data_IF_862671853904
#
_entry.id   IF_862671853904
#
_cell.length_a   1.000
_cell.length_b   1.000
_cell.length_c   1.000
_cell.angle_alpha   90.00
_cell.angle_beta   90.00
_cell.angle_gamma   90.00
#
_symmetry.space_group_name_H-M   'P 1'
#
loop_
_entity.id
_entity.type
_entity.pdbx_description
1 polymer ?
#
# COMPACT_ATOMS: atom_id res chain seq x y z
N UNK A 1 18.71 -0.31 -4.63
CA UNK A 1 19.17 -0.28 -6.55
C UNK A 1 17.91 -0.22 -7.33
N UNK A 2 17.01 -1.47 -6.98
CA UNK A 2 15.61 -1.84 -7.43
C UNK A 2 14.97 -0.41 -6.92
N UNK A 3 14.56 0.52 -5.95
CA UNK A 3 13.86 1.29 -5.79
C UNK A 3 14.50 2.45 -6.56
N UNK A 4 15.71 2.46 -6.09
CA UNK A 4 16.43 3.85 -7.17
C UNK A 4 16.55 3.85 -8.57
N UNK A 5 16.36 2.74 -9.20
CA UNK A 5 16.15 2.60 -10.26
C UNK A 5 14.62 2.90 -10.75
N UNK A 6 13.66 2.36 -10.01
CA UNK A 6 12.64 2.72 -10.10
C UNK A 6 12.08 4.25 -10.10
N UNK A 7 12.78 4.74 -9.04
CA UNK A 7 12.79 6.44 -9.25
C UNK A 7 13.01 7.22 -10.37
N UNK A 8 13.94 6.60 -10.87
CA UNK A 8 14.56 6.77 -12.63
C UNK A 8 13.84 6.87 -13.14
N UNK A 9 13.27 5.70 -13.34
CA UNK A 9 12.22 4.76 -14.25
C UNK A 9 10.89 5.94 -14.50
N UNK A 10 10.35 6.27 -13.30
CA UNK A 10 9.58 6.97 -13.06
C UNK A 10 9.98 8.42 -13.13
N UNK A 11 10.93 9.24 -12.71
CA UNK A 11 10.68 11.09 -13.15
C UNK A 11 11.48 10.63 -15.06
N UNK A 12 11.83 9.51 -15.77
CA UNK A 12 12.48 9.60 -16.94
C UNK A 12 10.85 8.78 -17.88
N UNK A 13 9.91 8.46 -17.22
CA UNK A 13 8.66 7.88 -17.97
C UNK A 13 9.18 6.82 -18.69
N UNK A 14 10.14 5.66 -18.09
CA UNK A 14 10.74 4.51 -18.70
C UNK A 14 9.47 3.36 -18.38
N UNK A 15 8.01 3.44 -19.24
CA UNK A 15 7.24 2.56 -18.49
C UNK A 15 7.76 1.16 -18.61
N UNK A 16 8.27 0.48 -18.82
CA UNK A 16 8.68 -1.12 -19.10
C UNK A 16 9.43 -0.78 -17.93
N UNK A 17 10.79 -0.54 -17.50
CA UNK A 17 11.61 -0.92 -16.54
C UNK A 17 11.10 0.06 -15.70
N UNK A 18 10.12 0.86 -15.47
CA UNK A 18 8.98 0.97 -14.01
C UNK A 18 8.57 -0.22 -13.74
N UNK A 19 7.74 -1.26 -14.54
CA UNK A 19 7.27 -1.93 -14.63
C UNK A 19 7.67 -3.17 -14.21
N UNK A 20 9.07 -2.90 -14.58
CA UNK A 20 9.71 -4.68 -14.16
C UNK A 20 10.34 -4.46 -12.56
N UNK A 21 10.77 -3.19 -12.02
CA UNK A 21 11.00 -2.79 -10.98
C UNK A 21 9.67 -2.88 -9.84
N UNK A 22 8.85 -2.68 -10.71
CA UNK A 22 7.27 -2.98 -9.76
C UNK A 22 7.27 -4.96 -9.58
N UNK A 23 7.35 -5.20 -10.60
CA UNK A 23 7.08 -6.64 -10.42
C UNK A 23 8.40 -7.67 -9.43
N UNK A 24 9.45 -6.70 -9.68
CA UNK A 24 10.82 -7.13 -8.61
C UNK A 24 10.23 -6.98 -7.58
N UNK A 25 9.68 -5.63 -6.96
CA UNK A 25 9.55 -5.29 -5.41
C UNK A 25 8.64 -5.96 -5.28
N UNK A 26 7.17 -6.38 -5.73
CA UNK A 26 6.34 -7.29 -5.50
C UNK A 26 6.86 -8.57 -5.19
N UNK A 27 7.64 -9.43 -5.53
CA UNK A 27 8.34 -10.60 -4.89
C UNK A 27 9.00 -10.58 -4.12
N UNK A 28 9.18 -9.62 -3.77
CA UNK A 28 10.37 -9.32 -2.14
C UNK A 28 9.04 -8.37 -1.52
N UNK A 29 8.26 -8.51 -1.34
CA UNK A 29 6.66 -7.72 -0.59
C UNK A 29 6.68 -8.64 0.29
N UNK A 30 6.90 -8.21 1.44
CA UNK A 30 6.74 -9.46 3.05
C UNK A 30 5.61 -8.26 4.17
N UNK A 31 5.58 -8.68 5.01
CA UNK A 31 4.92 -8.10 5.97
C UNK A 31 5.94 -7.30 6.70
N UNK A 32 7.27 -7.34 6.61
CA UNK A 32 8.43 -6.10 7.23
C UNK A 32 8.62 -5.03 6.44
N UNK A 33 8.49 -5.00 5.24
CA UNK A 33 8.72 -4.61 4.11
C UNK A 33 7.69 -3.54 3.59
N UNK A 34 6.26 -3.81 3.87
CA UNK A 34 5.20 -3.62 3.05
C UNK A 34 4.90 -2.28 3.37
N UNK A 35 4.96 -1.40 4.84
CA UNK A 35 4.86 -0.46 4.99
C UNK A 35 5.66 0.43 4.42
N UNK A 36 6.92 0.35 4.24
CA UNK A 36 7.93 1.17 3.59
C UNK A 36 8.03 1.38 2.15
N UNK A 37 7.40 -0.06 1.83
CA UNK A 37 7.28 -0.13 0.00
C UNK A 37 5.64 0.55 0.11
N UNK A 38 4.85 0.53 0.79
CA UNK A 38 3.66 1.67 0.18
C UNK A 38 4.09 3.13 0.09
N UNK A 39 4.64 3.39 1.13
CA UNK A 39 5.19 5.37 1.33
C UNK A 39 5.96 5.36 0.28
N UNK A 40 6.77 4.70 -0.15
CA UNK A 40 7.98 4.60 -1.31
C UNK A 40 7.00 4.64 -2.72
N UNK A 41 6.02 3.45 -2.69
CA UNK A 41 4.82 3.62 -3.99
C UNK A 41 4.39 4.47 -3.92
N UNK A 42 3.64 5.38 -3.14
CA UNK A 42 2.74 6.52 -3.13
C UNK A 42 3.51 7.36 -3.31
N UNK A 43 4.83 7.61 -2.90
CA UNK A 43 5.98 8.79 -3.12
C UNK A 43 6.50 8.93 -5.00
N UNK A 44 6.46 7.79 -5.67
CA UNK A 44 7.23 6.93 -6.75
C UNK A 44 6.17 6.79 -7.90
N UNK A 45 4.48 7.09 -7.70
CA UNK A 45 3.36 6.46 -8.25
C UNK A 45 3.69 4.75 -9.02
N UNK A 46 4.30 4.06 -8.18
CA UNK A 46 4.51 2.94 -8.05
C UNK A 46 2.96 1.98 -8.40
N UNK A 47 1.86 2.06 -9.18
CA UNK A 47 0.73 1.87 -8.82
C UNK A 47 0.32 0.20 -8.44
N UNK A 48 1.39 -0.72 -8.78
CA UNK A 48 1.05 -1.77 -8.80
C UNK A 48 1.62 -2.69 -7.54
N UNK A 49 3.18 -1.75 -7.20
CA UNK A 49 3.66 -2.29 -5.66
C UNK A 49 2.22 -1.71 -4.66
N UNK A 50 2.07 -0.55 -4.71
CA UNK A 50 1.28 0.40 -3.95
C UNK A 50 -0.23 -0.60 -3.77
N UNK A 51 -1.08 -0.98 -4.60
CA UNK A 51 -1.67 -1.65 -4.47
C UNK A 51 -1.73 -3.17 -3.64
N UNK A 52 -0.47 -3.50 -3.83
CA UNK A 52 -0.10 -5.08 -3.25
C UNK A 52 0.39 -4.79 -1.65
N UNK A 53 1.18 -3.96 -1.38
CA UNK A 53 1.67 -3.37 -0.37
C UNK A 53 0.24 -3.13 0.59
N UNK A 54 -0.97 -2.35 -0.29
CA UNK A 54 -1.77 -2.26 0.87
C UNK A 54 -2.78 -3.18 1.13
N UNK A 55 -2.89 -3.93 -0.23
CA UNK A 55 -3.34 -5.48 0.50
C UNK A 55 -2.75 -5.73 1.45
N UNK A 56 -1.30 -6.22 1.82
CA UNK A 56 -0.80 -7.15 2.87
C UNK A 56 -0.89 -6.22 4.42
N UNK A 57 -0.98 -4.95 4.01
CA UNK A 57 -1.66 -4.00 5.05
C UNK A 57 -2.66 -4.18 5.92
N UNK A 58 -3.52 -4.41 5.19
CA UNK A 58 -5.10 -4.66 5.21
C UNK A 58 -5.44 -5.69 6.06
N UNK A 59 -4.33 -7.17 5.51
CA UNK A 59 -4.11 -8.24 6.04
C UNK A 59 -4.15 -8.77 7.39
N UNK A 60 -3.21 -7.28 7.90
CA UNK A 60 -2.66 -7.18 9.19
C UNK A 60 -2.87 -6.32 9.88
N UNK A 61 -4.11 -5.34 9.35
CA UNK A 61 -4.31 -3.91 10.28
C UNK A 61 -3.96 -3.83 11.40
N UNK A 62 -4.46 -4.84 12.63
CA UNK A 62 -4.12 -5.07 14.08
C UNK A 62 -3.02 -5.10 14.60
N UNK A 63 -1.92 -5.16 13.70
CA UNK A 63 -0.43 -5.14 14.03
C UNK A 63 0.08 -3.74 13.69
N UNK A 64 -0.42 -3.45 12.67
CA UNK A 64 0.27 -2.14 11.97
C UNK A 64 0.38 -0.99 13.44
N UNK A 65 0.00 -0.42 14.08
CA UNK A 65 0.25 0.47 15.31
C UNK A 65 1.19 0.48 16.25
N UNK A 66 1.55 -1.14 15.94
CA UNK A 66 2.89 -1.20 17.28
C UNK A 66 3.70 -1.31 16.84
N UNK A 67 4.07 -1.05 14.96
CA UNK A 67 5.14 -0.86 14.07
C UNK A 67 6.48 0.19 14.09
N UNK A 68 7.72 0.20 14.34
CA UNK A 68 8.32 1.36 14.30
C UNK A 68 8.15 2.22 13.36
N UNK A 69 7.86 1.43 12.31
CA UNK A 69 7.98 2.43 10.68
C UNK A 69 6.53 2.55 10.93
N UNK A 70 5.68 2.59 11.53
CA UNK A 70 4.05 3.32 11.58
C UNK A 70 4.38 4.30 12.23
N UNK A 71 5.24 4.75 13.26
CA UNK A 71 5.75 5.87 14.19
C UNK A 71 6.45 6.72 13.39
N UNK A 72 7.12 6.42 12.41
CA UNK A 72 8.24 7.56 11.63
C UNK A 72 6.92 7.85 10.32
N UNK A 73 6.33 7.00 9.82
CA UNK A 73 5.49 7.44 8.75
C UNK A 73 4.59 8.52 9.13
N UNK A 74 3.90 8.08 10.07
CA UNK A 74 2.70 9.37 11.43
C UNK A 74 3.69 10.47 11.63
N UNK A 75 5.27 10.43 11.66
CA UNK A 75 5.82 11.60 11.41
C UNK A 75 6.33 12.54 10.40
N UNK A 76 7.16 11.40 9.30
CA UNK A 76 7.21 11.89 8.05
C UNK A 76 5.96 12.23 7.14
N UNK A 77 5.15 11.34 6.91
CA UNK A 77 3.74 11.92 6.34
C UNK A 77 2.91 11.17 7.07
N UNK A 78 2.08 12.09 7.97
CA UNK A 78 0.76 11.79 8.07
C UNK A 78 -0.15 11.21 7.48
N UNK A 79 -0.16 12.17 6.11
CA UNK A 79 -1.56 11.81 4.96
C UNK A 79 -1.51 10.31 4.64
N UNK A 80 0.22 10.09 4.01
CA UNK A 80 -0.21 8.18 3.58
C UNK A 80 -1.08 6.91 4.81
N UNK A 81 -0.60 7.46 6.18
CA UNK A 81 -1.25 6.94 6.82
C UNK A 81 -3.02 7.01 6.99
N UNK A 82 -3.36 8.33 7.01
CA UNK A 82 -4.81 8.76 7.09
C UNK A 82 -5.29 7.56 5.72
N UNK A 83 -4.64 7.73 4.13
CA UNK A 83 -5.06 6.92 3.34
C UNK A 83 -5.30 5.84 3.80
N UNK A 84 -3.95 4.85 4.36
CA UNK A 84 -4.45 3.28 4.92
C UNK A 84 -5.67 3.25 5.36
N UNK A 85 -6.51 4.04 6.67
CA UNK A 85 -7.10 3.76 7.43
C UNK A 85 -8.64 4.39 6.44
N UNK A 86 -8.33 5.35 5.44
CA UNK A 86 -9.71 5.17 4.71
C UNK A 86 -9.68 4.07 3.97
N UNK A 87 -8.55 3.51 3.25
CA UNK A 87 -8.80 2.27 2.40
C UNK A 87 -9.32 1.35 3.42
N UNK A 88 -8.86 1.30 4.70
CA UNK A 88 -9.45 -0.01 5.23
C UNK A 88 -10.59 -0.03 5.99
N UNK A 89 -11.32 1.81 6.39
CA UNK A 89 -12.51 1.87 6.77
C UNK A 89 -13.59 1.75 5.18
N UNK A 90 -13.20 1.86 4.09
CA UNK A 90 -14.03 1.95 3.12
C UNK A 90 -14.23 0.58 2.65
N UNK A 91 -13.57 -0.49 3.00
CA UNK A 91 -13.34 -1.90 2.99
C UNK A 91 -14.53 -2.55 3.91
N UNK A 92 -14.70 -2.02 5.24
CA UNK A 92 -14.97 -3.01 6.06
C UNK A 92 -16.76 -2.13 5.39
N UNK A 93 -16.94 -0.91 5.30
CA UNK A 93 -18.15 -0.61 5.09
C UNK A 93 -19.11 -1.25 3.58
N UNK A 94 -18.36 -1.48 2.96
CA UNK A 94 -18.47 -2.54 1.41
C UNK A 94 -18.86 -4.01 2.13
N UNK A 95 -18.21 -4.53 3.02
CA UNK A 95 -18.43 -5.63 3.33
C UNK A 95 -19.91 -5.79 4.37
N UNK A 96 -20.49 -4.68 5.42
CA UNK A 96 -21.36 -4.69 6.00
C UNK A 96 -22.67 -4.58 5.33
N UNK A 97 -22.21 -3.58 4.16
CA UNK A 97 -24.01 -3.69 2.49
C UNK A 97 -23.98 -4.99 2.47
N UNK A 98 -22.92 -5.75 2.16
CA UNK A 98 -23.02 -7.17 1.94
C UNK A 98 -24.19 -8.25 2.49
N UNK A 99 -24.41 -7.98 3.58
CA UNK A 99 -24.81 -9.18 5.12
C UNK A 99 -25.79 -8.56 5.24
N UNK A 100 -26.88 -7.58 4.30
CA UNK A 100 -28.57 -7.53 4.58
C UNK A 100 -29.17 -8.38 3.99
N UNK A 101 -29.76 -9.27 5.09
CA UNK A 101 -30.56 -10.16 4.80
C UNK A 101 -31.70 -9.93 4.98
N UNK A 102 -32.32 -8.72 4.23
CA UNK A 102 -33.64 -8.22 4.10
C UNK A 102 -34.26 -7.71 3.10
N UNK A 103 -33.63 -8.82 2.46
CA UNK A 103 -34.38 -8.19 0.96
C UNK A 103 -34.91 -10.20 0.54
N UNK A 104 -35.88 -10.03 1.54
CA UNK A 104 -36.51 -11.29 0.86
C UNK A 104 -38.38 -11.01 1.34
N UNK A 105 -38.88 -10.43 0.89
CA UNK A 105 -40.63 -10.54 1.45
C UNK A 105 -41.02 -10.20 -0.26
#
# INVERSE_FOLDING_TARGET
MACDLLVLAEKYQVKHLKTYCEKYLMSRLNWENSLPYYAFAHQHGAKSLLDAALSLIMDNMEKLSKREEYMELVEKDPRVVVEIYEAYLSKQVNTAASKDPNKTA
#
